data_IF_691564089424
#
_entry.id   IF_691564089424
#
_cell.length_a   1.000
_cell.length_b   1.000
_cell.length_c   1.000
_cell.angle_alpha   90.00
_cell.angle_beta   90.00
_cell.angle_gamma   90.00
#
_symmetry.space_group_name_H-M   'P 1'
#
loop_
_entity.id
_entity.type
_entity.pdbx_description
1 polymer ?
#
# COMPACT_ATOMS: atom_id res chain seq x y z
N UNK A 1 26.32 11.60 -26.62
CA UNK A 1 26.86 10.82 -26.67
C UNK A 1 26.53 9.62 -25.72
N UNK A 2 26.19 8.17 -26.39
CA UNK A 2 25.40 7.25 -25.91
C UNK A 2 26.39 6.41 -25.17
N UNK A 3 26.21 5.93 -23.56
CA UNK A 3 27.36 5.23 -23.16
C UNK A 3 26.59 4.17 -22.66
N UNK A 4 27.03 2.96 -23.56
CA UNK A 4 25.90 1.75 -23.24
C UNK A 4 27.06 0.62 -22.18
N UNK A 5 26.33 0.73 -20.95
CA UNK A 5 26.81 -0.09 -19.71
C UNK A 5 26.74 -1.13 -20.00
N UNK A 6 27.78 -2.07 -19.74
CA UNK A 6 27.96 -3.39 -19.77
C UNK A 6 26.71 -3.86 -18.33
N UNK A 7 26.41 -5.18 -18.57
CA UNK A 7 25.50 -6.05 -17.75
C UNK A 7 25.92 -5.85 -16.42
N UNK A 8 27.26 -6.14 -16.18
CA UNK A 8 27.92 -5.48 -14.59
C UNK A 8 27.27 -4.28 -14.11
N UNK A 9 28.19 -2.99 -14.95
CA UNK A 9 27.57 -1.41 -14.39
C UNK A 9 25.69 -1.72 -14.54
N UNK A 10 25.39 -1.99 -14.59
CA UNK A 10 23.90 -2.28 -14.78
C UNK A 10 23.45 -2.90 -13.60
N UNK A 11 23.92 -4.02 -13.06
CA UNK A 11 23.96 -5.03 -11.98
C UNK A 11 24.56 -4.21 -10.47
N UNK A 12 25.56 -3.56 -11.08
CA UNK A 12 26.33 -2.64 -9.94
C UNK A 12 25.33 -1.25 -9.66
N UNK A 13 25.08 -0.84 -10.39
CA UNK A 13 24.33 0.35 -10.15
C UNK A 13 22.77 -0.02 -9.72
N UNK A 14 21.83 -0.88 -10.16
CA UNK A 14 20.98 -1.23 -9.36
C UNK A 14 21.20 -1.68 -7.53
N UNK A 15 22.29 -2.62 -7.09
CA UNK A 15 22.85 -2.80 -6.04
C UNK A 15 22.99 -1.65 -5.17
N UNK A 16 23.66 -0.66 -5.80
CA UNK A 16 23.85 0.94 -5.16
C UNK A 16 22.41 1.43 -5.16
N UNK A 17 21.50 1.61 -5.87
CA UNK A 17 20.46 2.74 -4.93
C UNK A 17 19.70 1.55 -4.27
N UNK A 18 19.49 0.02 -4.56
CA UNK A 18 18.95 -1.00 -3.45
C UNK A 18 19.50 -0.60 -2.17
N UNK A 19 20.56 -0.54 -2.26
CA UNK A 19 21.82 -0.24 -0.72
C UNK A 19 21.26 1.63 -0.16
N UNK A 20 21.14 2.23 -1.13
CA UNK A 20 20.57 3.74 -0.59
C UNK A 20 19.10 3.62 -0.44
N UNK A 21 18.58 3.22 -1.11
CA UNK A 21 16.96 2.90 -0.69
C UNK A 21 16.98 2.06 0.65
N UNK A 22 17.64 0.99 0.97
CA UNK A 22 17.66 0.18 2.54
C UNK A 22 18.22 1.19 4.07
N UNK A 23 18.76 1.77 2.82
CA UNK A 23 19.22 3.23 4.25
C UNK A 23 18.21 4.28 4.62
N UNK A 24 17.27 4.37 3.47
CA UNK A 24 16.04 5.37 3.44
C UNK A 24 14.71 4.60 4.21
N UNK A 25 15.13 4.30 5.35
CA UNK A 25 13.57 3.82 6.02
C UNK A 25 13.32 5.16 6.28
N UNK A 26 12.08 5.90 5.26
CA UNK A 26 11.88 6.86 5.32
C UNK A 26 10.49 6.44 6.34
N UNK A 27 10.59 6.74 8.00
CA UNK A 27 9.72 7.08 9.28
C UNK A 27 8.71 7.80 8.31
N UNK A 28 7.62 7.21 8.24
CA UNK A 28 6.77 7.61 7.71
C UNK A 28 5.55 7.93 9.14
N UNK A 29 4.91 9.40 9.10
CA UNK A 29 4.24 9.75 10.61
C UNK A 29 2.86 8.49 10.62
N UNK A 30 3.08 8.31 11.94
CA UNK A 30 1.93 7.22 12.28
C UNK A 30 0.65 7.15 11.97
N UNK A 31 0.32 8.56 12.01
CA UNK A 31 -0.65 8.50 10.86
C UNK A 31 -0.76 8.22 9.55
N UNK A 32 0.52 8.53 8.80
CA UNK A 32 0.31 7.65 7.45
C UNK A 32 0.71 6.38 7.40
N UNK A 33 0.82 5.69 8.64
CA UNK A 33 1.70 4.49 8.13
C UNK A 33 -0.01 3.53 8.47
N UNK A 34 -0.77 3.87 9.82
CA UNK A 34 -2.32 3.56 10.06
C UNK A 34 -3.28 3.70 8.39
N UNK A 35 -2.91 4.58 7.53
CA UNK A 35 -3.91 4.85 6.64
C UNK A 35 -3.45 3.83 5.30
N UNK A 36 -2.21 3.51 5.14
CA UNK A 36 -1.60 2.57 4.29
C UNK A 36 -2.90 1.64 4.06
N UNK A 37 -2.68 0.67 5.05
CA UNK A 37 -3.00 -0.76 5.03
C UNK A 37 -4.78 -0.31 5.22
N UNK A 38 -5.52 0.79 5.57
CA UNK A 38 -7.14 1.10 5.00
C UNK A 38 -7.03 1.44 3.50
N UNK A 39 -6.08 2.03 3.12
CA UNK A 39 -6.45 2.66 1.79
C UNK A 39 -6.02 1.02 0.52
N UNK A 40 -5.03 -0.05 0.89
CA UNK A 40 -4.79 -0.93 0.28
C UNK A 40 -5.96 -1.77 0.48
N UNK A 41 -6.59 -2.00 1.56
CA UNK A 41 -7.91 -2.82 1.19
C UNK A 41 -8.75 -2.24 0.75
N UNK A 42 -8.82 -0.73 0.27
CA UNK A 42 -9.92 -0.19 -0.14
C UNK A 42 -9.58 -0.22 -1.96
N UNK A 43 -8.21 -0.37 -2.02
CA UNK A 43 -7.76 -1.10 -3.57
C UNK A 43 -8.56 -2.26 -4.01
N UNK A 44 -8.18 -3.17 -2.67
CA UNK A 44 -8.93 -4.83 -3.09
C UNK A 44 -9.96 -4.58 -3.18
N UNK A 45 -10.92 -4.06 -2.80
CA UNK A 45 -12.15 -4.07 -2.46
C UNK A 45 -12.64 -3.73 -4.06
N UNK A 46 -12.14 -3.06 -4.08
CA UNK A 46 -12.60 -2.20 -5.60
C UNK A 46 -12.14 -3.26 -7.14
N UNK A 47 -11.11 -4.02 -6.68
CA UNK A 47 -10.50 -4.74 -7.90
C UNK A 47 -11.87 -6.28 -7.66
N UNK A 48 -11.78 -6.65 -6.62
CA UNK A 48 -12.86 -7.74 -6.03
C UNK A 48 -14.57 -7.24 -6.62
N UNK A 49 -14.82 -6.14 -6.39
CA UNK A 49 -16.42 -5.72 -6.79
C UNK A 49 -16.18 -5.32 -8.42
N UNK A 50 -15.04 -5.23 -8.97
CA UNK A 50 -14.87 -5.44 -10.71
C UNK A 50 -15.33 -6.38 -11.55
N UNK A 51 -15.02 -7.78 -10.58
CA UNK A 51 -15.39 -9.03 -10.52
C UNK A 51 -16.51 -9.48 -9.47
N UNK A 52 -17.58 -9.35 -9.70
CA UNK A 52 -18.53 -9.59 -8.49
C UNK A 52 -19.47 -10.46 -9.32
N UNK A 53 -18.88 -10.45 -10.32
CA UNK A 53 -20.34 -11.90 -10.63
C UNK A 53 -19.86 -13.41 -10.35
N UNK A 54 -18.00 -13.06 -9.99
CA UNK A 54 -18.22 -14.50 -9.17
C UNK A 54 -18.36 -14.08 -7.73
N UNK A 55 -19.03 -15.46 -7.26
CA UNK A 55 -19.62 -15.64 -5.85
C UNK A 55 -18.42 -15.27 -4.71
N UNK A 56 -16.81 -16.27 -4.93
CA UNK A 56 -16.21 -15.96 -3.88
C UNK A 56 -15.78 -14.73 -3.78
N UNK A 57 -15.51 -13.81 -4.94
CA UNK A 57 -15.06 -12.29 -4.65
C UNK A 57 -15.92 -11.65 -4.22
N UNK A 58 -17.15 -11.87 -4.25
CA UNK A 58 -18.34 -11.25 -2.82
C UNK A 58 -18.24 -11.76 -1.74
N UNK A 59 -17.79 -12.94 -1.54
CA UNK A 59 -17.87 -13.63 -0.07
C UNK A 59 -16.45 -12.72 0.43
N UNK A 60 -14.87 -12.36 -0.74
CA UNK A 60 -14.00 -12.37 -0.03
C UNK A 60 -14.15 -10.37 0.37
N UNK A 61 -14.63 -9.71 -0.64
CA UNK A 61 -15.08 -8.26 -0.50
C UNK A 61 -15.78 -8.31 1.17
N UNK A 62 -17.02 -9.17 1.48
CA UNK A 62 -17.43 -9.14 2.45
C UNK A 62 -16.54 -8.89 3.92
N UNK A 63 -15.52 -9.63 3.68
CA UNK A 63 -14.26 -10.10 4.84
C UNK A 63 -13.62 -8.94 5.00
N UNK A 64 -12.83 -8.13 3.52
CA UNK A 64 -12.24 -7.12 3.48
C UNK A 64 -12.49 -5.52 4.07
N UNK A 65 -14.27 -5.40 3.62
CA UNK A 65 -14.98 -4.67 4.42
C UNK A 65 -15.17 -4.65 5.93
N UNK A 66 -15.16 -5.56 6.06
CA UNK A 66 -15.36 -5.56 7.55
C UNK A 66 -13.87 -5.35 7.95
N UNK A 67 -12.94 -5.98 7.70
CA UNK A 67 -11.38 -5.43 8.48
C UNK A 67 -11.21 -3.95 8.06
N UNK A 68 -11.42 -3.65 6.77
CA UNK A 68 -11.47 -2.19 6.79
C UNK A 68 -12.09 -1.68 7.38
N UNK A 69 -13.38 -1.90 8.13
CA UNK A 69 -14.23 -0.72 9.16
C UNK A 69 -13.49 -0.63 10.55
N UNK A 70 -12.82 -2.04 10.75
CA UNK A 70 -12.09 -2.18 11.94
C UNK A 70 -10.93 -1.43 12.57
N UNK A 71 -9.84 -1.58 11.24
CA UNK A 71 -9.33 -0.73 11.02
C UNK A 71 -8.86 1.38 10.74
N UNK A 72 -10.43 1.66 10.32
CA UNK A 72 -10.97 2.48 10.18
C UNK A 72 -11.02 3.42 11.62
N UNK A 73 -12.00 2.13 12.44
CA UNK A 73 -12.00 2.86 14.15
C UNK A 73 -10.99 2.85 14.85
N UNK A 74 -10.06 2.19 14.19
CA UNK A 74 -9.10 1.82 15.04
C UNK A 74 -8.14 3.23 15.10
N UNK A 75 -8.23 3.90 13.89
CA UNK A 75 -7.43 5.30 13.55
C UNK A 75 -8.57 5.81 14.15
N UNK A 76 -9.58 6.36 14.00
CA UNK A 76 -10.26 7.05 15.16
C UNK A 76 -9.75 7.04 16.54
N UNK A 77 -10.07 6.14 16.91
CA UNK A 77 -9.46 6.06 18.48
C UNK A 77 -8.29 6.57 18.68
N UNK A 78 -7.27 6.56 17.60
CA UNK A 78 -5.68 6.58 17.74
C UNK A 78 -5.40 8.38 17.57
N UNK A 79 -6.28 8.57 16.38
CA UNK A 79 -6.01 9.88 16.13
C UNK A 79 -7.40 10.72 16.07
N UNK A 80 -8.24 10.15 16.72
CA UNK A 80 -9.48 11.68 16.81
C UNK A 80 -10.26 12.04 15.76
N UNK A 81 -10.19 11.68 14.53
CA UNK A 81 -10.73 11.61 13.39
C UNK A 81 -11.09 10.86 12.31
N UNK A 82 -11.83 10.81 11.11
CA UNK A 82 -11.84 9.58 10.54
C UNK A 82 -10.92 9.15 9.89
N UNK A 83 -10.33 8.48 9.23
CA UNK A 83 -9.27 8.09 7.96
C UNK A 83 -9.46 9.08 6.68
N UNK A 84 -8.60 9.56 6.59
CA UNK A 84 -8.76 10.34 4.96
C UNK A 84 -7.49 10.06 4.29
N UNK A 85 -7.92 8.99 3.51
CA UNK A 85 -7.14 7.58 2.30
C UNK A 85 -6.97 8.67 0.71
N UNK A 86 -7.71 9.46 0.55
CA UNK A 86 -8.13 10.48 -0.53
C UNK A 86 -6.38 10.65 -0.70
N UNK A 87 -5.62 10.68 -0.35
CA UNK A 87 -3.77 11.34 -0.34
C UNK A 87 -3.15 10.27 -0.15
N UNK A 88 -3.29 9.44 -0.04
CA UNK A 88 -2.79 7.87 0.32
C UNK A 88 -2.61 6.65 -1.06
#
# INVERSE_FOLDING_TARGET
MVVRLTASELEYGRRFAAKKAAGLVVRLSPEIDDLIPIARLGKRIRELLWHRDNPDNMRACRVLVREQARLSLAYERRHGKAPNIKHV
#
